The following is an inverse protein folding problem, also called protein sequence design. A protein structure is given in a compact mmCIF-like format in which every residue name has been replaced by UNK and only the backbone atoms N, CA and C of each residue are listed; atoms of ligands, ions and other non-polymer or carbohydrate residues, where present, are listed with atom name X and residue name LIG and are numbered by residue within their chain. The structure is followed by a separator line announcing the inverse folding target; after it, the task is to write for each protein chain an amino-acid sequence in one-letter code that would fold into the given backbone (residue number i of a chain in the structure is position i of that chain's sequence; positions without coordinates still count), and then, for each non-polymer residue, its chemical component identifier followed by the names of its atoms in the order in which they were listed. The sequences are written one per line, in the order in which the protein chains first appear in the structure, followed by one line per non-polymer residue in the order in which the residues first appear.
data_IF_669153897183
#
_entry.id   IF_669153897183
#
_cell.length_a   1.000
_cell.length_b   1.000
_cell.length_c   1.000
_cell.angle_alpha   90.00
_cell.angle_beta   90.00
_cell.angle_gamma   90.00
#
_symmetry.space_group_name_H-M   'P 1'
#
loop_
_entity.id
_entity.type
_entity.pdbx_description
1 polymer ?
#
# COMPACT_ATOMS: atom_id res chain seq x y z
N UNK A 1 -6.03 10.06 -0.39
CA UNK A 1 -4.80 10.07 0.33
C UNK A 1 -4.85 11.25 1.34
N UNK A 2 -4.96 11.12 2.28
CA UNK A 2 -4.67 12.00 3.38
C UNK A 2 -3.95 12.29 4.03
N UNK A 3 -3.14 14.26 3.85
CA UNK A 3 -1.60 13.62 4.40
C UNK A 3 -2.16 15.03 5.81
N UNK A 4 -1.53 15.06 6.76
CA UNK A 4 -1.42 15.85 7.64
C UNK A 4 -0.26 16.23 8.40
N UNK A 5 -0.35 17.87 8.59
CA UNK A 5 1.11 18.32 8.79
C UNK A 5 1.04 18.86 9.94
N UNK A 6 2.26 18.77 10.60
CA UNK A 6 3.17 18.83 11.64
C UNK A 6 2.03 20.43 12.55
N UNK A 7 1.80 21.71 11.74
CA UNK A 7 1.43 22.55 11.80
C UNK A 7 -0.27 22.40 11.80
N UNK A 8 -1.51 21.36 12.21
CA UNK A 8 -2.46 20.65 11.83
C UNK A 8 -3.61 21.13 10.68
N UNK A 9 -3.07 21.57 9.42
CA UNK A 9 -3.10 21.61 8.41
C UNK A 9 -3.22 20.59 7.08
N UNK A 10 -4.01 20.46 6.35
CA UNK A 10 -4.55 18.61 5.85
C UNK A 10 -4.41 19.33 4.32
N UNK A 11 -3.77 18.09 3.50
CA UNK A 11 -4.36 17.83 1.94
C UNK A 11 -4.96 16.65 1.87
N UNK A 12 -5.74 16.81 0.98
CA UNK A 12 -6.41 15.57 0.89
C UNK A 12 -6.58 15.14 -0.93
N UNK A 13 -6.66 14.07 -1.34
CA UNK A 13 -6.57 13.84 -2.93
C UNK A 13 -6.89 12.46 -3.15
N UNK A 14 -8.11 12.47 -4.14
CA UNK A 14 -8.31 11.13 -4.83
C UNK A 14 -8.18 11.07 -5.79
N UNK A 15 -7.74 9.48 -6.10
CA UNK A 15 -7.40 9.24 -8.07
C UNK A 15 -8.21 8.05 -8.04
N UNK A 16 -8.68 7.93 -9.52
CA UNK A 16 -9.33 6.54 -9.90
C UNK A 16 -7.91 6.03 -10.46
N UNK A 17 -7.63 4.61 -10.20
CA UNK A 17 -6.86 3.39 -11.20
C UNK A 17 -7.78 3.31 -12.03
N UNK A 18 -6.90 2.96 -13.42
CA UNK A 18 -7.72 3.06 -14.57
C UNK A 18 -8.39 1.30 -14.27
N UNK A 19 -7.92 0.25 -13.59
CA UNK A 19 -8.40 -0.67 -13.28
C UNK A 19 -8.53 -1.02 -11.96
N UNK A 20 -9.52 -2.07 -11.59
CA UNK A 20 -9.40 -2.52 -10.02
C UNK A 20 -8.23 -3.01 -9.90
N UNK A 21 -7.30 -2.77 -9.03
CA UNK A 21 -6.23 -3.89 -8.28
C UNK A 21 -6.34 -3.75 -6.73
N UNK A 22 -6.04 -5.33 -6.30
CA UNK A 22 -5.32 -5.77 -4.84
C UNK A 22 -3.99 -5.35 -4.67
N UNK A 23 -2.79 -4.93 -5.76
CA UNK A 23 -1.43 -5.41 -5.83
C UNK A 23 -1.18 -4.16 -5.12
N UNK A 24 0.01 -4.68 -4.27
CA UNK A 24 0.30 -3.39 -3.48
C UNK A 24 1.37 -2.05 -4.21
N UNK A 25 2.17 -3.22 -5.17
CA UNK A 25 2.77 -1.86 -6.42
C UNK A 25 2.17 -0.73 -6.64
N UNK A 26 0.60 -0.83 -7.13
CA UNK A 26 -0.04 -0.41 -8.46
C UNK A 26 -0.69 0.84 -6.89
N UNK A 27 -0.92 0.73 -5.78
CA UNK A 27 -1.36 1.27 -4.82
C UNK A 27 -0.62 2.65 -4.40
N UNK A 28 0.86 1.65 -3.77
CA UNK A 28 2.10 2.49 -3.75
C UNK A 28 2.57 3.20 -4.99
N UNK A 29 2.29 2.78 -6.37
CA UNK A 29 2.81 3.85 -7.49
C UNK A 29 2.05 5.38 -7.46
N UNK A 30 0.29 4.61 -6.75
CA UNK A 30 -0.59 5.84 -6.79
C UNK A 30 -0.19 7.40 -5.52
N UNK A 31 0.13 6.61 -4.73
CA UNK A 31 0.30 6.76 -3.43
C UNK A 31 1.62 8.16 -3.23
N UNK A 32 2.72 7.12 -4.33
CA UNK A 32 3.97 8.56 -4.68
C UNK A 32 3.22 9.58 -5.40
N UNK A 33 3.19 9.29 -6.77
CA UNK A 33 2.42 10.46 -7.72
C UNK A 33 1.62 11.31 -7.27
N UNK A 34 0.89 11.20 -6.04
CA UNK A 34 -0.20 11.48 -5.08
C UNK A 34 0.75 12.85 -3.95
N UNK A 35 1.87 12.25 -3.75
CA UNK A 35 3.07 12.32 -2.55
C UNK A 35 3.47 13.87 -3.39
N UNK A 36 4.18 13.08 -4.41
CA UNK A 36 4.93 14.28 -5.52
C UNK A 36 3.90 15.33 -5.64
N UNK A 37 2.80 15.41 -6.61
CA UNK A 37 1.49 16.06 -6.47
C UNK A 37 1.46 17.45 -5.37
N UNK A 38 1.37 16.58 -4.50
CA UNK A 38 1.54 17.62 -2.80
C UNK A 38 2.53 18.68 -2.63
N UNK A 39 3.89 18.97 -3.55
CA UNK A 39 4.64 19.78 -3.54
C UNK A 39 5.53 19.90 -1.80
N UNK A 40 5.76 18.46 -1.62
CA UNK A 40 6.08 18.63 0.09
C UNK A 40 7.29 19.19 0.42
N UNK A 41 7.61 20.10 -0.10
CA UNK A 41 8.75 21.04 0.01
C UNK A 41 9.21 21.61 1.27
N UNK A 42 9.82 20.58 2.01
CA UNK A 42 10.30 21.02 3.88
C UNK A 42 8.91 20.95 4.90
N UNK A 43 7.98 20.19 4.09
CA UNK A 43 6.36 19.90 4.62
C UNK A 43 7.23 18.47 6.22
N UNK A 44 6.81 19.27 7.11
CA UNK A 44 6.58 18.14 8.27
C UNK A 44 5.48 17.21 8.74
N UNK A 45 5.34 15.87 7.49
CA UNK A 45 4.43 15.20 7.87
C UNK A 45 3.98 14.75 9.32
N UNK A 46 2.86 14.78 9.85
CA UNK A 46 2.23 14.74 11.41
C UNK A 46 1.70 13.16 10.99
N UNK A 47 1.16 12.89 10.01
CA UNK A 47 0.19 11.40 9.72
C UNK A 47 0.10 11.80 8.01
N UNK A 48 -0.33 10.46 7.68
CA UNK A 48 -0.48 9.89 6.30
C UNK A 48 -1.66 9.08 6.19
N UNK A 49 -2.68 8.81 5.58
CA UNK A 49 -3.87 8.10 5.05
C UNK A 49 -4.20 7.46 4.11
N UNK A 50 -4.06 6.29 3.42
CA UNK A 50 -4.45 5.80 2.14
C UNK A 50 -5.83 5.18 2.67
N UNK A 51 -6.90 5.32 1.62
CA UNK A 51 -8.29 4.72 1.55
C UNK A 51 -8.50 4.27 0.08
N UNK A 52 -8.93 3.06 0.18
CA UNK A 52 -10.02 2.60 -1.20
C UNK A 52 -11.11 2.82 -1.24
N UNK A 53 -11.78 3.21 -2.38
CA UNK A 53 -13.15 3.54 -2.51
C UNK A 53 -13.33 2.03 -3.41
N UNK A 54 -14.74 2.19 -4.13
CA UNK A 54 -14.93 1.70 -4.80
C UNK A 54 -14.45 0.20 -5.37
N UNK A 55 -14.84 -0.66 -3.66
CA UNK A 55 -14.17 -1.91 -3.75
C UNK A 55 -15.04 -2.63 -4.73
N UNK A 56 -14.61 -3.48 -5.06
CA UNK A 56 -15.04 -4.87 -5.91
C UNK A 56 -15.13 -6.37 -5.52
N UNK A 57 -15.94 -7.16 -5.67
CA UNK A 57 -15.51 -8.66 -5.15
C UNK A 57 -14.75 -9.04 -6.20
N UNK A 58 -13.39 -9.63 -6.00
CA UNK A 58 -12.81 -10.27 -6.70
C UNK A 58 -12.84 -11.08 -7.51
N UNK A 59 -13.65 -11.97 -7.33
CA UNK A 59 -14.58 -12.80 -7.88
C UNK A 59 -15.06 -12.42 -9.20
N UNK A 60 -15.75 -11.11 -9.30
CA UNK A 60 -16.24 -10.13 -10.55
C UNK A 60 -14.71 -9.59 -11.43
N UNK A 61 -13.98 -9.55 -10.90
CA UNK A 61 -12.90 -9.11 -11.75
C UNK A 61 -12.28 -10.05 -12.57
N UNK A 62 -11.84 -9.61 -13.92
CA UNK A 62 -11.09 -10.80 -14.55
C UNK A 62 -9.40 -10.60 -14.36
N UNK A 63 -8.83 -11.38 -13.51
CA UNK A 63 -7.35 -11.22 -13.60
C UNK A 63 -6.45 -11.57 -14.74
N UNK A 64 -5.72 -11.05 -15.12
CA UNK A 64 -5.12 -11.16 -16.35
C UNK A 64 -3.56 -11.39 -15.87
N UNK A 65 -3.17 -12.38 -16.31
CA UNK A 65 -1.61 -12.45 -15.86
C UNK A 65 -1.03 -11.35 -16.85
N UNK A 66 0.28 -10.97 -16.12
CA UNK A 66 1.33 -10.08 -16.72
C UNK A 66 2.22 -11.21 -17.16
N UNK A 67 3.27 -10.75 -18.21
CA UNK A 67 4.09 -11.59 -18.89
C UNK A 67 5.39 -11.37 -17.83
N UNK A 68 5.20 -9.97 -17.37
CA UNK A 68 7.02 -9.90 -16.01
C UNK A 68 6.68 -10.64 -15.15
N UNK A 69 7.37 -11.48 -15.07
CA UNK A 69 7.73 -12.77 -14.18
C UNK A 69 7.84 -11.94 -12.55
N UNK A 70 8.92 -10.70 -12.70
CA UNK A 70 9.24 -10.13 -11.51
C UNK A 70 7.48 -9.32 -11.12
N UNK A 71 7.17 -8.74 -11.35
CA UNK A 71 5.45 -8.56 -10.85
C UNK A 71 4.86 -9.79 -10.63
N UNK A 72 4.66 -10.72 -11.23
CA UNK A 72 3.65 -12.49 -11.29
C UNK A 72 4.28 -12.58 -9.36
N UNK A 73 5.55 -12.89 -9.69
CA UNK A 73 6.41 -13.21 -8.09
C UNK A 73 6.09 -12.16 -7.33
N UNK A 74 6.27 -11.08 -6.89
CA UNK A 74 5.74 -9.67 -6.57
C UNK A 74 3.94 -10.35 -5.70
N UNK A 75 3.10 -10.57 -6.59
CA UNK A 75 2.09 -10.91 -6.76
C UNK A 75 1.75 -12.35 -5.57
N UNK A 76 2.61 -12.96 -6.33
CA UNK A 76 2.21 -14.50 -5.19
C UNK A 76 2.73 -14.31 -4.13
N UNK A 77 3.92 -13.25 -3.69
CA UNK A 77 4.54 -13.31 -2.42
C UNK A 77 3.79 -12.38 -1.67
N UNK A 78 2.96 -11.43 -2.03
CA UNK A 78 1.70 -10.93 -1.23
C UNK A 78 0.84 -11.09 -1.10
N UNK A 79 -0.23 -12.38 -1.75
CA UNK A 79 -1.31 -13.17 -1.37
C UNK A 79 -0.53 -14.08 0.18
N UNK A 80 0.68 -14.84 -0.59
CA UNK A 80 1.57 -15.59 0.64
C UNK A 80 1.70 -14.35 2.17
N UNK A 81 2.02 -13.88 1.89
CA UNK A 81 1.72 -12.56 3.08
C UNK A 81 0.55 -11.97 3.44
N UNK A 82 -0.11 -11.92 3.05
CA UNK A 82 -1.94 -12.03 3.57
C UNK A 82 -2.47 -13.05 4.25
N UNK A 83 -2.17 -14.28 3.70
CA UNK A 83 -2.21 -15.73 4.61
C UNK A 83 -1.91 -15.77 5.45
N UNK A 84 -0.49 -15.51 5.80
CA UNK A 84 -0.24 -15.41 6.79
C UNK A 84 -0.39 -14.61 8.38
N UNK A 85 -0.58 -13.43 7.38
CA UNK A 85 -1.33 -12.34 8.16
C UNK A 85 -2.15 -12.57 9.21
N UNK A 86 -3.50 -13.15 8.04
CA UNK A 86 -4.83 -14.16 8.73
C UNK A 86 -4.75 -14.94 9.33
N UNK A 87 -3.62 -15.74 9.44
CA UNK A 87 -3.65 -16.83 10.29
C UNK A 87 -2.97 -16.57 11.62
N UNK A 88 -1.67 -15.58 11.73
CA UNK A 88 -1.00 -15.43 12.56
C UNK A 88 -1.01 -14.08 13.08
N UNK A 89 -1.54 -12.97 12.81
CA UNK A 89 -1.73 -11.83 13.09
C UNK A 89 -0.54 -10.63 12.23
N UNK A 90 -1.10 -9.31 12.38
CA UNK A 90 -1.15 -8.37 11.05
C UNK A 90 0.28 -8.40 11.28
N UNK A 91 1.01 -8.53 12.20
CA UNK A 91 2.55 -8.78 12.74
C UNK A 91 3.33 -9.91 12.34
N UNK A 92 3.13 -10.67 11.72
CA UNK A 92 3.79 -11.65 11.57
C UNK A 92 4.99 -11.86 10.53
N UNK A 93 4.26 -10.95 9.86
CA UNK A 93 5.24 -10.71 7.91
C UNK A 93 5.22 -9.54 8.02
N UNK A 94 6.40 -9.12 7.62
CA UNK A 94 6.82 -7.48 7.25
C UNK A 94 7.99 -7.82 6.61
N UNK A 95 8.47 -6.87 6.11
CA UNK A 95 9.83 -6.18 5.89
C UNK A 95 10.70 -6.20 7.35
N UNK A 96 11.89 -7.23 7.16
CA UNK A 96 12.90 -7.08 7.91
C UNK A 96 13.32 -5.90 9.09
N UNK A 97 13.09 -4.92 7.93
CA UNK A 97 13.60 -3.60 8.92
C UNK A 97 12.62 -2.33 9.86
N UNK A 98 11.35 -3.36 9.31
CA UNK A 98 9.80 -2.91 10.26
C UNK A 98 9.88 -4.01 11.73
N UNK A 99 10.44 -5.18 11.78
CA UNK A 99 10.12 -6.14 12.36
C UNK A 99 10.79 -5.68 13.95
N UNK A 100 10.47 -5.88 14.82
CA UNK A 100 11.13 -5.56 16.13
C UNK A 100 12.40 -6.34 16.30
N UNK A 101 13.76 -5.95 16.52
CA UNK A 101 14.95 -6.72 16.39
C UNK A 101 14.49 -7.95 18.17
N UNK A 102 14.49 -9.43 17.85
CA UNK A 102 14.10 -10.17 18.59
C UNK A 102 15.64 -10.51 19.80
N UNK A 103 15.15 -9.73 20.87
CA UNK A 103 16.85 -9.89 21.89
C UNK A 103 16.73 -11.47 21.73
N UNK A 104 18.19 -11.83 20.88
CA UNK A 104 18.56 -13.37 21.32
C UNK A 104 18.23 -13.36 23.36
N UNK A 105 17.42 -14.54 23.44
CA UNK A 105 17.59 -14.65 24.99
C UNK A 105 18.95 -15.75 25.12
#
# INVERSE_FOLDING_TARGET
MTLTFADGTGWEKTRRLPEPSAHEDDLRTVAYQLMDAAGLQRARLAGLALKGDDLVDAGRVAQQISLDRARESRLVAEDAMDRVRRKFGPGAVGPAAAMPARRAS
#
